data_IF_494476078003
#
_entry.id   IF_494476078003
#
_cell.length_a   1.000
_cell.length_b   1.000
_cell.length_c   1.000
_cell.angle_alpha   90.00
_cell.angle_beta   90.00
_cell.angle_gamma   90.00
#
_symmetry.space_group_name_H-M   'P 1'
#
loop_
_entity.id
_entity.type
_entity.pdbx_description
1 polymer ?
#
# COMPACT_ATOMS: atom_id res chain seq x y z
N UNK A 1 -10.30 10.14 -9.50
CA UNK A 1 -10.63 8.76 -8.66
C UNK A 1 -9.21 9.08 -7.76
N UNK A 2 -8.99 9.03 -5.98
CA UNK A 2 -8.33 9.60 -5.65
C UNK A 2 -7.07 8.00 -5.40
N UNK A 3 -5.65 8.24 -5.57
CA UNK A 3 -4.93 7.86 -5.68
C UNK A 3 -4.12 7.27 -4.00
N UNK A 4 -3.55 6.24 -3.06
CA UNK A 4 -3.04 6.20 -1.66
C UNK A 4 -1.88 5.31 -2.29
N UNK A 5 -1.00 5.92 -1.40
CA UNK A 5 0.78 5.10 -1.62
C UNK A 5 0.55 4.30 -0.59
N UNK A 6 0.94 3.02 -0.15
CA UNK A 6 1.40 2.31 0.90
C UNK A 6 2.43 2.39 1.21
N UNK A 7 3.46 2.88 2.11
CA UNK A 7 4.72 2.73 2.06
C UNK A 7 4.96 2.70 3.78
N UNK A 8 5.63 1.39 3.58
CA UNK A 8 6.13 0.55 5.03
C UNK A 8 7.21 -0.83 5.29
N UNK A 9 6.49 -1.66 6.15
CA UNK A 9 6.92 -2.53 5.91
C UNK A 9 5.46 -3.09 5.34
N UNK A 10 5.59 -4.59 5.05
CA UNK A 10 4.29 -5.34 4.19
C UNK A 10 5.01 -6.24 4.47
N UNK A 11 3.54 -7.28 4.48
CA UNK A 11 3.28 -9.05 4.12
C UNK A 11 1.92 -9.34 4.26
N UNK A 12 2.20 -10.50 3.75
CA UNK A 12 1.33 -11.65 4.56
C UNK A 12 1.68 -11.95 5.94
N UNK A 13 0.65 -11.36 6.60
CA UNK A 13 0.77 -12.11 7.83
C UNK A 13 0.13 -13.47 8.00
N UNK A 14 1.15 -14.57 8.86
CA UNK A 14 0.94 -15.82 8.94
C UNK A 14 0.18 -16.76 8.96
N UNK A 15 -0.91 -16.11 9.06
CA UNK A 15 -2.28 -16.58 8.31
C UNK A 15 -3.11 -15.78 7.97
N UNK A 16 -3.03 -15.44 5.97
CA UNK A 16 -3.93 -14.06 5.50
C UNK A 16 -5.61 -14.69 5.51
N UNK A 17 -6.12 -13.73 6.01
CA UNK A 17 -7.17 -13.64 5.56
C UNK A 17 -7.60 -14.16 4.40
N UNK A 18 -8.90 -13.53 3.51
CA UNK A 18 -9.31 -12.97 2.70
C UNK A 18 -9.93 -11.90 2.45
N UNK A 19 -9.65 -10.89 1.43
CA UNK A 19 -10.44 -9.89 1.64
C UNK A 19 -10.71 -8.96 0.16
N UNK A 20 -11.97 -9.15 -0.32
CA UNK A 20 -12.74 -8.84 -1.26
C UNK A 20 -12.55 -7.37 -1.93
N UNK A 21 -12.06 -6.83 -2.69
CA UNK A 21 -12.03 -5.07 -3.04
C UNK A 21 -13.31 -4.63 -3.16
N UNK A 22 -13.28 -3.55 -2.10
CA UNK A 22 -15.23 -2.94 -2.27
C UNK A 22 -15.22 -2.01 -3.65
N UNK A 23 -16.20 -1.55 -3.57
CA UNK A 23 -16.57 -1.04 -4.79
C UNK A 23 -16.44 0.40 -4.77
N UNK A 24 -15.68 0.78 -6.10
CA UNK A 24 -14.57 2.02 -5.76
C UNK A 24 -13.23 2.28 -5.68
N UNK A 25 -12.79 1.10 -4.79
CA UNK A 25 -11.40 0.72 -4.97
C UNK A 25 -11.07 -0.11 -5.68
N UNK A 26 -9.79 -0.02 -6.17
CA UNK A 26 -8.70 -0.87 -7.09
C UNK A 26 -7.27 -0.92 -6.03
N UNK A 27 -6.81 -2.22 -6.00
CA UNK A 27 -5.34 -2.71 -5.39
C UNK A 27 -4.54 -2.96 -6.45
N UNK A 28 -3.23 -2.39 -6.53
CA UNK A 28 -2.06 -1.86 -7.67
C UNK A 28 -0.96 -2.49 -6.77
N UNK A 29 -0.35 -3.55 -7.11
CA UNK A 29 0.97 -4.13 -6.35
C UNK A 29 2.21 -4.42 -7.27
N UNK A 30 3.40 -3.72 -6.97
CA UNK A 30 4.70 -3.96 -7.64
C UNK A 30 5.35 -5.13 -7.40
N UNK A 31 5.14 -6.03 -6.89
CA UNK A 31 5.84 -7.21 -6.92
C UNK A 31 4.77 -8.39 -6.69
N UNK A 32 5.10 -9.80 -6.85
CA UNK A 32 4.31 -11.17 -6.99
C UNK A 32 3.77 -11.19 -5.57
N UNK A 33 2.87 -12.12 -5.17
CA UNK A 33 2.67 -12.60 -3.49
C UNK A 33 3.76 -13.09 -3.49
N UNK A 34 4.22 -13.50 -2.12
CA UNK A 34 5.28 -14.03 -1.34
C UNK A 34 6.55 -13.70 -1.90
N UNK A 35 6.60 -12.05 -1.62
CA UNK A 35 7.98 -11.74 -2.40
C UNK A 35 8.08 -10.33 -1.67
N UNK A 36 9.76 -9.97 -1.80
CA UNK A 36 10.37 -8.77 -1.03
C UNK A 36 10.06 -7.72 -2.49
N UNK A 37 9.59 -6.70 -1.82
CA UNK A 37 10.47 -5.58 -2.65
C UNK A 37 11.29 -4.89 -2.49
N UNK A 38 12.27 -4.85 -2.82
CA UNK A 38 13.48 -3.90 -2.59
C UNK A 38 13.09 -2.60 -2.61
N UNK A 39 14.02 -2.28 -1.23
CA UNK A 39 14.11 -0.69 -1.50
C UNK A 39 14.47 0.01 -2.64
N UNK A 40 15.67 -0.39 -3.43
CA UNK A 40 16.02 -0.13 -4.99
C UNK A 40 14.60 0.22 -5.84
N UNK A 41 13.66 -0.83 -5.75
CA UNK A 41 12.79 -0.93 -6.56
C UNK A 41 11.36 0.01 -5.85
N UNK A 42 11.26 0.05 -5.06
CA UNK A 42 10.34 1.02 -3.52
C UNK A 42 10.47 2.52 -3.78
N UNK A 43 11.91 2.68 -3.84
CA UNK A 43 11.88 4.17 -3.77
C UNK A 43 11.71 4.96 -4.93
N UNK A 44 12.28 4.93 -6.13
CA UNK A 44 11.32 4.70 -7.36
C UNK A 44 9.98 4.97 -7.44
N UNK A 45 9.62 4.08 -7.16
CA UNK A 45 7.48 3.96 -7.53
C UNK A 45 7.25 4.91 -6.56
N UNK A 46 7.74 4.99 -5.31
CA UNK A 46 7.48 6.05 -3.99
C UNK A 46 7.07 7.26 -4.60
N UNK A 47 8.34 7.86 -5.00
CA UNK A 47 8.53 9.02 -5.64
C UNK A 47 7.94 9.47 -6.48
N UNK A 48 7.78 8.86 -8.19
CA UNK A 48 7.01 9.35 -8.85
C UNK A 48 5.53 8.85 -8.41
N UNK A 49 5.06 8.11 -7.42
CA UNK A 49 3.48 8.26 -7.50
C UNK A 49 3.71 9.46 -6.24
N UNK A 50 4.70 10.13 -5.06
CA UNK A 50 4.38 11.00 -4.21
C UNK A 50 4.50 12.42 -5.12
N UNK A 51 5.03 12.33 -6.65
CA UNK A 51 5.22 13.46 -7.56
C UNK A 51 3.55 13.47 -8.34
N UNK A 52 3.17 12.54 -8.69
CA UNK A 52 1.30 12.27 -8.95
C UNK A 52 1.79 11.60 -10.32
N UNK A 53 2.74 10.93 -10.38
CA UNK A 53 3.15 10.40 -12.08
C UNK A 53 3.07 9.22 -11.85
N UNK A 54 1.41 8.59 -11.82
CA UNK A 54 1.18 7.55 -12.06
C UNK A 54 1.31 6.55 -13.53
N UNK A 55 1.64 7.78 -14.33
CA UNK A 55 2.16 6.95 -15.84
C UNK A 55 3.35 6.52 -15.69
N UNK A 56 4.67 7.10 -15.12
CA UNK A 56 5.31 6.10 -15.47
C UNK A 56 5.76 4.64 -14.62
N UNK A 57 4.68 4.86 -13.12
CA UNK A 57 4.52 3.79 -12.43
C UNK A 57 4.25 2.60 -13.44
N UNK A 58 3.39 2.76 -14.53
CA UNK A 58 2.18 1.59 -15.01
C UNK A 58 3.14 0.40 -14.98
N UNK A 59 4.56 0.83 -16.03
CA UNK A 59 5.33 -0.43 -16.74
C UNK A 59 6.05 -1.44 -15.68
N UNK A 60 5.99 -0.83 -14.08
CA UNK A 60 6.37 -1.59 -13.13
C UNK A 60 5.13 -2.35 -12.41
N UNK A 61 4.12 -2.45 -12.54
CA UNK A 61 2.35 -3.20 -12.04
C UNK A 61 2.89 -4.88 -12.03
N UNK A 62 2.54 -5.40 -11.43
CA UNK A 62 2.85 -7.07 -11.17
C UNK A 62 1.05 -7.27 -11.83
N UNK A 63 0.43 -6.98 -10.48
CA UNK A 63 -1.07 -7.33 -10.75
C UNK A 63 -1.52 -6.13 -10.25
N UNK A 64 -3.10 -6.21 -10.85
CA UNK A 64 -3.99 -5.08 -10.13
C UNK A 64 -5.30 -5.32 -9.88
N UNK A 65 -6.11 -5.66 -8.82
CA UNK A 65 -7.39 -6.02 -8.68
C UNK A 65 -8.16 -4.75 -8.38
N UNK A 66 -9.42 -4.98 -8.64
CA UNK A 66 -10.55 -4.86 -9.02
C UNK A 66 -11.54 -4.84 -8.40
N UNK A 67 -12.95 -4.05 -8.33
CA UNK A 67 -13.72 -4.03 -7.06
C UNK A 67 -14.43 -5.43 -7.35
N UNK A 68 -15.03 -6.34 -6.43
CA UNK A 68 -15.09 -7.57 -6.64
C UNK A 68 -13.90 -8.55 -6.52
N UNK A 69 -12.57 -8.41 -7.30
CA UNK A 69 -11.71 -9.24 -7.21
C UNK A 69 -11.42 -9.83 -5.35
N UNK A 70 -11.02 -11.07 -5.20
CA UNK A 70 -10.21 -11.41 -4.03
C UNK A 70 -8.95 -11.36 -4.17
N UNK A 71 -8.40 -11.11 -2.95
CA UNK A 71 -7.10 -11.10 -2.60
C UNK A 71 -6.93 -11.70 -1.04
N UNK A 72 -5.19 -11.73 -0.51
CA UNK A 72 -4.67 -11.87 0.75
C UNK A 72 -4.98 -10.78 1.59
N UNK A 73 -5.56 -10.62 2.41
CA UNK A 73 -5.90 -9.63 3.35
C UNK A 73 -4.64 -8.99 4.08
N UNK A 74 -3.50 -8.38 3.21
CA UNK A 74 -1.93 -7.96 3.24
C UNK A 74 -1.90 -6.89 4.82
N UNK A 75 -0.77 -7.82 5.38
CA UNK A 75 -0.61 -6.11 6.46
C UNK A 75 0.21 -5.51 6.31
N UNK A 76 0.30 -4.26 6.70
CA UNK A 76 1.32 -3.30 6.77
C UNK A 76 1.59 -2.66 7.98
N UNK A 77 2.56 -2.04 8.58
CA UNK A 77 2.87 -1.91 9.76
C UNK A 77 4.18 -0.72 9.64
N UNK A 78 4.86 -0.01 11.13
CA UNK A 78 5.65 1.02 10.45
C UNK A 78 7.31 0.30 10.34
N UNK A 79 7.45 1.10 9.41
CA UNK A 79 8.98 0.90 8.87
C UNK A 79 9.53 2.36 9.36
N UNK A 80 10.62 2.07 10.91
CA UNK A 80 11.15 2.66 11.39
C UNK A 80 12.09 3.54 10.39
N UNK A 81 12.91 2.63 9.55
CA UNK A 81 14.00 3.13 9.24
C UNK A 81 13.93 4.29 7.99
N UNK A 82 12.31 4.07 7.41
CA UNK A 82 11.86 4.97 6.31
C UNK A 82 11.29 6.44 7.44
N UNK A 83 11.12 6.40 8.69
CA UNK A 83 11.23 7.56 9.23
C UNK A 83 9.86 8.05 8.90
N UNK A 84 9.84 9.16 8.39
CA UNK A 84 8.92 10.14 7.62
C UNK A 84 8.07 9.54 6.76
N UNK A 85 8.44 8.76 6.06
CA UNK A 85 7.98 8.00 4.71
C UNK A 85 7.34 6.50 4.85
N UNK A 86 7.16 6.13 6.38
CA UNK A 86 6.46 5.11 6.59
C UNK A 86 5.07 5.89 6.96
N UNK A 87 3.62 4.99 5.56
CA UNK A 87 2.63 5.91 6.09
C UNK A 87 1.53 5.73 5.18
N UNK A 88 0.39 5.91 4.96
CA UNK A 88 -0.48 6.21 3.84
C UNK A 88 -0.60 7.80 3.27
N UNK A 89 -0.01 7.71 1.76
CA UNK A 89 -0.21 8.83 1.32
C UNK A 89 -1.05 8.84 0.68
N UNK A 90 -1.44 10.53 -0.48
CA UNK A 90 -2.06 10.63 -1.23
C UNK A 90 -0.97 10.93 -2.38
N UNK A 91 -1.22 10.01 -3.51
CA UNK A 91 -0.63 10.38 -4.72
C UNK A 91 -0.82 11.87 -4.90
N UNK A 92 0.54 12.74 -5.37
CA UNK A 92 0.74 13.97 -5.89
C UNK A 92 1.01 14.78 -4.54
N UNK A 93 0.68 14.05 -3.29
CA UNK A 93 0.86 14.86 -2.11
C UNK A 93 2.27 15.75 -2.06
N UNK A 94 2.66 15.76 -2.62
CA UNK A 94 4.71 16.30 -3.19
C UNK A 94 5.15 16.29 -1.53
N UNK A 95 5.00 15.80 -0.87
CA UNK A 95 5.58 15.50 0.46
C UNK A 95 5.03 14.35 1.47
N UNK A 96 5.84 13.75 2.56
CA UNK A 96 5.62 12.65 3.03
C UNK A 96 5.17 13.42 4.90
N UNK A 97 5.34 14.65 4.85
CA UNK A 97 5.33 15.05 6.07
C UNK A 97 3.65 15.07 6.93
N UNK A 98 2.47 14.91 6.14
CA UNK A 98 1.24 14.63 6.34
C UNK A 98 0.82 13.33 5.43
N UNK A 99 1.05 12.39 6.01
CA UNK A 99 0.11 10.89 5.73
C UNK A 99 -1.52 11.46 6.08
N UNK A 100 -2.05 10.17 4.50
CA UNK A 100 -3.58 10.05 5.05
C UNK A 100 -3.50 9.66 6.50
N UNK A 101 -3.20 8.34 6.40
CA UNK A 101 -3.14 7.50 7.82
C UNK A 101 -2.18 7.34 8.03
N UNK A 102 -1.40 7.70 9.02
CA UNK A 102 -0.32 7.31 9.99
C UNK A 102 0.25 6.46 10.38
N UNK A 103 1.36 5.78 10.28
CA UNK A 103 1.92 4.30 10.62
C UNK A 103 1.96 3.86 11.98
N UNK A 104 2.32 5.26 12.85
CA UNK A 104 2.44 4.91 14.20
C UNK A 104 1.98 4.44 15.06
N UNK A 105 1.06 3.81 15.13
CA UNK A 105 0.62 3.21 16.17
C UNK A 105 0.29 1.87 15.85
N UNK A 106 0.87 1.63 14.58
CA UNK A 106 0.85 0.26 14.07
C UNK A 106 2.41 -0.51 14.11
N UNK A 107 2.25 -1.94 14.46
CA UNK A 107 3.53 -2.65 14.35
C UNK A 107 3.43 -4.02 14.24
N UNK A 108 4.07 -4.89 13.93
CA UNK A 108 4.11 -6.12 13.51
C UNK A 108 3.56 -7.05 14.24
N UNK A 109 3.04 -6.93 15.51
CA UNK A 109 2.27 -7.66 16.31
C UNK A 109 0.16 -6.97 16.38
N UNK A 110 0.64 -5.68 15.68
CA UNK A 110 -1.01 -5.38 15.62
C UNK A 110 -0.39 -3.94 13.86
N UNK A 111 -0.92 -4.57 12.69
CA UNK A 111 -0.50 -4.34 11.88
C UNK A 111 -1.64 -3.57 11.21
N UNK A 112 -1.37 -2.61 10.48
CA UNK A 112 -2.75 -2.31 9.84
C UNK A 112 -3.15 -3.66 8.53
N UNK A 113 -4.47 -4.02 8.63
CA UNK A 113 -4.85 -4.54 7.60
C UNK A 113 -5.34 -4.17 6.00
N UNK A 114 -5.35 -4.93 5.22
CA UNK A 114 -5.51 -4.06 3.76
C UNK A 114 -7.44 -3.64 4.31
N UNK A 115 -8.18 -4.43 4.73
CA UNK A 115 -9.58 -4.60 5.09
C UNK A 115 -9.84 -3.44 5.73
N UNK A 116 -8.97 -3.09 6.73
CA UNK A 116 -8.91 -2.26 8.09
C UNK A 116 -8.51 -1.27 6.90
N UNK A 117 -7.78 -0.89 6.26
CA UNK A 117 -7.65 0.21 5.32
C UNK A 117 -8.93 0.48 3.87
N UNK A 118 -9.47 -0.40 3.83
CA UNK A 118 -10.48 0.07 2.50
C UNK A 118 -11.44 0.37 3.95
N UNK A 119 -11.69 0.31 4.86
CA UNK A 119 -12.67 1.06 5.82
C UNK A 119 -11.99 2.48 6.20
N UNK A 120 -10.93 2.45 6.77
CA UNK A 120 -10.59 3.92 6.63
C UNK A 120 -10.74 4.86 5.61
N UNK A 121 -10.49 4.38 4.34
CA UNK A 121 -10.42 5.23 3.35
C UNK A 121 -12.08 5.52 2.77
N UNK A 122 -13.05 4.66 2.88
CA UNK A 122 -14.38 4.61 2.19
C UNK A 122 -15.11 5.79 2.26
N UNK A 123 -14.78 6.76 2.78
CA UNK A 123 -15.32 8.00 2.59
C UNK A 123 -14.67 9.03 1.43
N UNK A 124 -13.56 8.34 1.14
CA UNK A 124 -12.57 8.82 -0.49
C UNK A 124 -12.55 7.87 -1.25
N UNK A 125 -12.79 6.60 -2.05
CA UNK A 125 -12.44 5.45 -2.55
C UNK A 125 -11.55 5.76 -3.61
N UNK A 126 -10.67 4.87 -3.81
CA UNK A 126 -9.47 5.05 -4.95
C UNK A 126 -8.31 3.84 -5.01
N UNK A 127 -7.67 4.22 -6.21
CA UNK A 127 -6.44 3.13 -6.15
C UNK A 127 -5.53 3.31 -4.84
N UNK A 128 -5.57 2.34 -4.32
CA UNK A 128 -4.42 1.46 -3.57
C UNK A 128 -3.61 0.86 -4.13
N UNK A 129 -1.94 1.68 -4.33
CA UNK A 129 -0.35 1.79 -4.65
C UNK A 129 0.27 0.95 -3.59
N UNK A 130 0.42 -0.84 -3.38
CA UNK A 130 0.87 -0.98 -2.63
C UNK A 130 2.36 -1.51 -2.78
N UNK A 131 3.07 -0.20 -2.16
CA UNK A 131 4.84 0.09 -2.05
C UNK A 131 5.19 -0.34 -1.22
N UNK A 132 4.89 -1.58 -0.47
CA UNK A 132 5.34 -2.70 0.70
C UNK A 132 5.66 -4.05 0.29
N UNK A 133 6.19 -4.99 0.59
CA UNK A 133 6.45 -5.93 0.80
C UNK A 133 5.32 -6.87 0.47
N UNK A 134 5.35 -8.23 0.17
CA UNK A 134 4.37 -8.99 0.03
C UNK A 134 4.52 -10.66 0.80
N UNK A 135 5.49 -10.76 1.44
CA UNK A 135 5.75 -11.95 1.60
C UNK A 135 5.33 -12.64 2.95
N UNK A 136 5.48 -13.93 3.13
CA UNK A 136 4.75 -14.79 4.27
C UNK A 136 5.66 -13.81 5.20
N UNK A 137 5.16 -13.11 6.56
CA UNK A 137 5.67 -12.69 7.73
C UNK A 137 4.82 -13.48 8.72
#
# INVERSE_FOLDING_TARGET
MAGYIVSGHGGRYTQPGQVTVPAGFSVVFFEEDNRILYNEDAWPIYNHLLSGDEGWVQSRVKHTYQAGDTLNDYACWKYPELTRNSGIFKVGAFSSSNPAISLDGYNYSSPLMLSELFTQLSGSPGTIYWVACTEAS
#
